data_IF_595103140117
#
_entry.id   IF_595103140117
#
_cell.length_a   1.000
_cell.length_b   1.000
_cell.length_c   1.000
_cell.angle_alpha   90.00
_cell.angle_beta   90.00
_cell.angle_gamma   90.00
#
_symmetry.space_group_name_H-M   'P 1'
#
loop_
_entity.id
_entity.type
_entity.pdbx_description
1 polymer ?
#
# COMPACT_ATOMS: atom_id res chain seq x y z
N UNK A 1 -24.91 -0.74 -12.28
CA UNK A 1 -23.95 -1.68 -12.88
C UNK A 1 -23.02 -1.72 -12.27
N UNK A 2 -22.20 -3.28 -11.75
CA UNK A 2 -21.07 -2.57 -10.41
C UNK A 2 -19.81 -2.57 -12.01
N UNK A 3 -18.95 -1.29 -11.20
CA UNK A 3 -18.16 -1.45 -12.64
C UNK A 3 -17.15 -2.98 -11.87
N UNK A 4 -17.10 -3.22 -14.02
CA UNK A 4 -15.69 -4.28 -13.82
C UNK A 4 -14.57 -4.44 -13.46
N UNK A 5 -14.58 -5.07 -12.28
CA UNK A 5 -12.93 -5.09 -11.90
C UNK A 5 -11.66 -5.28 -12.49
N UNK A 6 -11.22 -4.37 -12.47
CA UNK A 6 -9.52 -4.19 -13.28
C UNK A 6 -8.85 -5.45 -12.89
N UNK A 7 -8.62 -6.35 -13.50
CA UNK A 7 -8.02 -7.90 -13.32
C UNK A 7 -6.22 -7.17 -13.55
N UNK A 8 -5.82 -8.18 -12.44
CA UNK A 8 -4.47 -8.15 -12.87
C UNK A 8 -3.29 -8.31 -13.52
N UNK A 9 -2.69 -7.90 -14.38
CA UNK A 9 -1.55 -8.17 -15.33
C UNK A 9 -0.55 -8.17 -15.35
N UNK A 10 0.27 -9.18 -15.52
CA UNK A 10 1.81 -9.38 -15.36
C UNK A 10 2.83 -8.60 -15.86
N UNK A 11 3.53 -8.08 -15.27
CA UNK A 11 4.49 -7.02 -15.46
C UNK A 11 3.93 -5.27 -15.35
N UNK A 12 2.68 -5.43 -14.96
CA UNK A 12 2.11 -3.80 -14.89
C UNK A 12 1.79 -3.97 -13.50
N UNK A 13 2.16 -1.88 -13.10
CA UNK A 13 1.98 -1.33 -12.24
C UNK A 13 0.63 -1.62 -11.82
N UNK A 14 0.48 -1.34 -10.39
CA UNK A 14 -1.25 -0.76 -9.26
C UNK A 14 -0.68 -0.14 -8.40
N UNK A 15 -1.66 0.38 -8.24
CA UNK A 15 -1.30 1.28 -6.68
C UNK A 15 -2.94 0.93 -6.22
N UNK A 16 -2.83 -0.41 -5.36
CA UNK A 16 -3.86 -0.82 -4.49
C UNK A 16 -3.99 -0.59 -3.31
N UNK A 17 -5.36 -0.43 -2.96
CA UNK A 17 -5.82 0.00 -1.38
C UNK A 17 -7.13 -0.69 -0.90
N UNK A 18 -7.38 -0.38 0.39
CA UNK A 18 -8.60 -1.26 1.17
C UNK A 18 -9.24 -0.44 2.11
N UNK A 19 -10.09 -0.38 2.54
CA UNK A 19 -10.58 0.00 4.09
C UNK A 19 -10.98 -0.78 5.04
N UNK A 20 -11.10 -0.40 6.30
CA UNK A 20 -11.57 -1.36 7.13
C UNK A 20 -13.10 -1.16 6.79
N UNK A 21 -14.13 -2.17 7.49
CA UNK A 21 -15.53 -2.00 7.45
C UNK A 21 -16.13 -1.29 8.17
N UNK A 22 -17.02 -0.52 8.07
CA UNK A 22 -18.00 0.62 8.70
C UNK A 22 -16.76 1.77 9.47
N UNK A 23 -16.67 1.71 10.98
CA UNK A 23 -15.69 2.52 11.60
C UNK A 23 -14.79 1.82 12.04
N UNK A 24 -14.57 0.71 11.94
CA UNK A 24 -13.31 -0.25 12.42
C UNK A 24 -11.83 0.37 12.25
N UNK A 25 -11.14 0.36 12.84
CA UNK A 25 -9.63 0.19 12.54
C UNK A 25 -9.18 -1.32 12.28
N UNK A 26 -8.36 -1.43 11.23
CA UNK A 26 -7.43 -2.27 10.99
C UNK A 26 -6.58 -2.57 11.87
N UNK A 27 -5.77 -1.35 12.43
CA UNK A 27 -4.70 -1.92 13.40
C UNK A 27 -4.62 -0.95 14.64
N UNK A 28 -5.02 -1.41 15.90
CA UNK A 28 -5.24 -1.18 17.22
C UNK A 28 -4.08 -0.68 18.00
N UNK A 29 -3.05 -2.04 17.74
CA UNK A 29 -1.91 -1.45 18.18
C UNK A 29 -0.81 -2.12 17.02
N UNK A 30 0.41 -1.73 17.35
CA UNK A 30 1.96 -2.08 16.93
C UNK A 30 1.96 -3.36 16.20
N UNK A 31 2.01 -4.58 17.29
CA UNK A 31 1.87 -5.90 16.90
C UNK A 31 0.84 -6.20 15.33
N UNK A 32 0.09 -5.31 15.20
CA UNK A 32 -1.23 -5.39 13.97
C UNK A 32 -0.59 -5.52 13.26
N UNK A 33 0.16 -4.10 12.85
CA UNK A 33 0.99 -3.80 11.76
C UNK A 33 2.38 -4.71 11.46
N UNK A 34 2.50 -5.25 12.36
CA UNK A 34 3.95 -6.28 12.02
C UNK A 34 3.55 -7.74 11.58
N UNK A 35 2.62 -7.94 11.81
CA UNK A 35 1.73 -8.99 11.72
C UNK A 35 1.44 -9.03 10.43
N UNK A 36 0.42 -7.89 9.46
CA UNK A 36 0.18 -7.96 8.23
C UNK A 36 1.49 -7.32 7.86
N UNK A 37 2.29 -7.01 7.86
CA UNK A 37 3.15 -6.44 7.16
C UNK A 37 4.23 -8.07 6.85
N UNK A 38 4.33 -9.21 7.84
CA UNK A 38 4.64 -10.81 7.95
C UNK A 38 3.75 -11.46 7.06
N UNK A 39 2.39 -11.33 6.97
CA UNK A 39 0.96 -12.15 6.11
C UNK A 39 1.48 -11.96 4.93
N UNK A 40 1.99 -10.12 4.75
CA UNK A 40 2.60 -9.67 3.27
C UNK A 40 2.87 -10.27 2.71
N UNK A 41 4.44 -10.46 2.99
CA UNK A 41 5.62 -10.78 2.81
C UNK A 41 5.46 -12.57 2.22
N UNK A 42 4.67 -13.10 2.88
CA UNK A 42 4.51 -14.55 2.91
C UNK A 42 3.24 -14.57 1.62
N UNK A 43 2.77 -13.94 1.47
CA UNK A 43 1.31 -13.96 0.49
C UNK A 43 1.56 -12.96 -1.17
N UNK A 44 2.23 -12.06 -0.89
CA UNK A 44 2.37 -11.05 -1.82
C UNK A 44 3.88 -11.04 -2.58
N UNK A 45 4.57 -11.19 -1.97
CA UNK A 45 6.18 -11.01 -2.68
C UNK A 45 6.35 -12.19 -3.33
N UNK A 46 5.38 -13.21 -3.02
CA UNK A 46 5.64 -14.20 -4.22
C UNK A 46 4.99 -14.02 -5.58
N UNK A 47 4.18 -12.86 -6.10
CA UNK A 47 3.71 -12.86 -6.46
C UNK A 47 3.67 -11.20 -7.64
N UNK A 48 4.08 -10.25 -6.43
CA UNK A 48 4.33 -8.96 -6.99
C UNK A 48 5.62 -8.49 -5.97
N UNK A 49 6.34 -7.48 -7.26
CA UNK A 49 7.34 -6.73 -6.26
C UNK A 49 6.57 -5.35 -5.49
N UNK A 50 7.02 -5.10 -4.56
CA UNK A 50 6.65 -3.67 -3.77
C UNK A 50 7.51 -2.34 -4.01
N UNK A 51 6.77 -1.09 -4.13
CA UNK A 51 7.57 -0.02 -4.49
C UNK A 51 7.21 1.21 -3.41
N UNK A 52 6.25 0.48 -2.92
CA UNK A 52 5.86 2.02 -1.44
C UNK A 52 4.97 1.08 -1.41
N UNK A 53 4.69 1.66 0.52
CA UNK A 53 3.74 1.12 1.24
C UNK A 53 3.27 2.53 2.26
N UNK A 54 1.73 2.29 2.54
CA UNK A 54 1.28 2.96 3.99
C UNK A 54 0.47 2.32 4.93
N UNK A 55 0.66 2.00 5.70
CA UNK A 55 -0.56 1.60 6.28
C UNK A 55 -0.91 2.20 7.65
N UNK A 56 -2.47 2.75 7.46
CA UNK A 56 -2.97 3.71 8.41
C UNK A 56 -3.74 2.99 9.33
N UNK A 57 -4.51 3.71 10.76
CA UNK A 57 -5.26 3.08 11.38
C UNK A 57 -6.44 2.20 10.73
N UNK A 58 -6.84 2.87 9.74
CA UNK A 58 -8.38 2.13 9.22
C UNK A 58 -8.50 1.75 7.70
N UNK A 59 -7.20 1.81 7.12
CA UNK A 59 -6.56 1.56 5.87
C UNK A 59 -5.32 1.53 5.44
N UNK A 60 -5.06 1.06 4.12
CA UNK A 60 -3.87 1.20 3.46
C UNK A 60 -3.25 1.26 1.99
N UNK A 61 -2.62 1.60 1.73
CA UNK A 61 -2.08 1.52 0.11
C UNK A 61 -0.40 0.89 0.03
N UNK A 62 -0.40 0.72 -1.26
CA UNK A 62 0.28 -0.47 -1.63
C UNK A 62 0.60 0.60 -3.26
N UNK A 63 1.89 0.22 -3.36
CA UNK A 63 2.29 0.23 -5.48
C UNK A 63 3.14 -0.90 -5.73
N UNK A 64 2.91 -1.57 -6.04
CA UNK A 64 2.94 -3.06 -6.38
C UNK A 64 3.37 -3.31 -8.10
N UNK A 65 4.02 -4.14 -8.21
CA UNK A 65 4.40 -4.39 -9.92
C UNK A 65 4.04 -5.78 -9.87
N UNK A 66 3.20 -6.50 -11.05
CA UNK A 66 2.87 -7.85 -11.07
C UNK A 66 4.12 -8.33 -11.29
N UNK A 67 4.44 -9.46 -10.79
CA UNK A 67 5.27 -10.48 -11.47
C UNK A 67 5.06 -11.16 -12.55
N UNK A 68 6.14 -11.59 -13.39
CA UNK A 68 5.89 -12.42 -15.00
C UNK A 68 5.89 -14.18 -14.58
N UNK A 69 5.57 -14.40 -14.96
CA UNK A 69 6.16 -15.98 -14.93
C UNK A 69 5.59 -16.48 -13.54
N UNK A 70 4.00 -15.55 -13.06
CA UNK A 70 3.86 -16.15 -11.73
C UNK A 70 2.27 -17.58 -12.26
N UNK A 71 2.22 -18.47 -11.47
CA UNK A 71 1.48 -19.61 -11.40
C UNK A 71 0.17 -19.58 -10.84
N UNK A 72 0.49 -18.57 -9.52
CA UNK A 72 -0.48 -18.04 -8.40
C UNK A 72 -1.10 -16.75 -8.88
N UNK A 73 -2.40 -16.79 -8.69
CA UNK A 73 -3.75 -15.62 -9.34
C UNK A 73 -3.05 -13.95 -7.99
N UNK A 74 -2.94 -12.99 -8.37
CA UNK A 74 -2.12 -12.33 -7.75
C UNK A 74 -3.97 -11.76 -6.60
N UNK A 75 -4.82 -11.89 -7.53
CA UNK A 75 -6.27 -11.63 -6.34
C UNK A 75 -6.75 -12.43 -5.62
N UNK A 76 -5.46 -14.11 -5.63
CA UNK A 76 -6.26 -14.95 -4.75
C UNK A 76 -4.94 -14.79 -3.27
N UNK A 77 -4.25 -14.16 -3.64
CA UNK A 77 -3.18 -13.87 -2.34
C UNK A 77 -3.78 -12.71 -1.69
N UNK A 78 -3.81 -11.60 -2.57
CA UNK A 78 -4.55 -10.77 -1.64
C UNK A 78 -6.07 -11.16 -1.35
N UNK A 79 -6.45 -11.97 -1.84
CA UNK A 79 -7.52 -12.81 -0.79
C UNK A 79 -7.29 -13.77 0.69
N UNK A 80 -6.19 -14.40 0.42
CA UNK A 80 -5.57 -15.17 1.35
C UNK A 80 -5.12 -14.33 2.25
N UNK A 81 -4.60 -13.03 2.19
CA UNK A 81 -3.59 -12.37 3.10
C UNK A 81 -4.84 -11.82 3.69
N UNK A 82 -5.62 -10.92 3.12
CA UNK A 82 -7.30 -10.63 4.35
C UNK A 82 -7.62 -11.27 5.04
N UNK A 83 -7.96 -12.39 4.46
CA UNK A 83 -8.95 -13.27 5.03
C UNK A 83 -8.13 -13.63 6.53
N UNK A 84 -6.81 -14.40 6.31
CA UNK A 84 -5.86 -14.62 7.33
C UNK A 84 -5.44 -13.55 8.34
N UNK A 85 -5.34 -12.30 7.96
CA UNK A 85 -5.64 -11.00 8.58
C UNK A 85 -6.50 -11.10 9.79
N UNK A 86 -7.68 -10.81 8.79
CA UNK A 86 -9.34 -10.94 9.39
C UNK A 86 -9.66 -12.19 10.81
N UNK A 87 -9.17 -13.29 10.26
CA UNK A 87 -9.25 -14.41 11.23
C UNK A 87 -8.35 -14.22 12.74
N UNK A 88 -7.26 -13.74 12.50
CA UNK A 88 -6.29 -13.04 13.75
C UNK A 88 -6.51 -12.39 14.46
N UNK A 89 -7.54 -11.65 13.74
CA UNK A 89 -7.41 -10.08 14.15
C UNK A 89 -8.78 -10.29 15.08
N UNK A 90 -9.98 -10.97 14.29
CA UNK A 90 -11.46 -11.62 15.06
C UNK A 90 -10.93 -12.24 16.25
N UNK A 91 -9.95 -13.25 16.11
CA UNK A 91 -9.88 -14.28 17.69
C UNK A 91 -9.38 -13.59 18.42
N UNK A 92 -8.28 -12.31 18.26
CA UNK A 92 -7.51 -11.06 19.20
C UNK A 92 -8.49 -10.90 20.06
N UNK A 93 -9.46 -10.13 18.91
CA UNK A 93 -10.41 -9.06 19.92
C UNK A 93 -11.56 -9.29 19.89
N UNK A 94 -11.71 -10.77 19.95
CA UNK A 94 -13.21 -11.29 19.93
C UNK A 94 -14.29 -10.80 19.01
N UNK A 95 -14.03 -10.42 18.19
CA UNK A 95 -14.96 -10.09 16.84
C UNK A 95 -15.25 -10.86 15.96
N UNK A 96 -16.45 -10.52 15.50
CA UNK A 96 -16.93 -11.87 13.96
C UNK A 96 -17.18 -10.45 12.93
N UNK A 97 -17.63 -11.44 11.87
CA UNK A 97 -18.25 -10.57 10.44
C UNK A 97 -16.51 -10.14 9.51
N UNK A 98 -17.00 -9.10 8.56
CA UNK A 98 -15.95 -8.89 7.94
C UNK A 98 -14.99 -7.90 8.31
N UNK A 99 -13.57 -7.61 8.20
CA UNK A 99 -13.01 -6.49 8.89
C UNK A 99 -12.18 -5.35 7.84
N UNK A 100 -12.15 -5.81 6.40
CA UNK A 100 -12.39 -5.21 5.65
C UNK A 100 -13.80 -5.07 4.41
N UNK A 101 -13.49 -4.16 3.67
CA UNK A 101 -14.91 -3.87 3.16
C UNK A 101 -14.28 -4.98 1.33
N UNK A 102 -15.63 -5.05 1.03
CA UNK A 102 -15.33 -6.14 -0.10
C UNK A 102 -14.43 -5.88 -1.06
N UNK A 103 -14.15 -7.05 -1.37
CA UNK A 103 -12.97 -6.26 -2.42
C UNK A 103 -11.76 -5.94 -2.42
N UNK A 104 -10.56 -5.82 -2.66
CA UNK A 104 -9.83 -4.76 -2.18
C UNK A 104 -9.42 -4.02 -3.78
N UNK A 105 -9.68 -2.70 -3.83
CA UNK A 105 -9.34 -1.75 -5.08
C UNK A 105 -7.96 -1.51 -5.26
N UNK A 106 -8.05 -1.06 -6.98
CA UNK A 106 -6.89 -1.59 -7.61
C UNK A 106 -6.81 -0.61 -8.75
N UNK A 107 -5.92 0.58 -8.82
CA UNK A 107 -5.74 1.18 -10.26
C UNK A 107 -4.60 0.93 -11.14
N UNK A 108 -4.63 0.60 -12.38
CA UNK A 108 -3.39 0.34 -13.29
C UNK A 108 -2.33 1.63 -13.45
N UNK A 109 -1.42 2.12 -12.83
CA UNK A 109 -0.41 2.95 -13.69
C UNK A 109 0.05 2.86 -14.75
N UNK A 110 -0.39 3.95 -15.85
CA UNK A 110 0.20 3.75 -17.28
C UNK A 110 0.80 4.99 -17.63
N UNK A 111 1.23 5.66 -16.40
CA UNK A 111 2.09 7.23 -17.09
C UNK A 111 3.72 7.03 -16.10
N UNK A 112 4.51 7.35 -16.11
CA UNK A 112 5.90 7.61 -15.42
C UNK A 112 5.12 9.07 -14.38
N UNK A 113 4.34 9.83 -14.76
CA UNK A 113 4.61 10.88 -13.89
C UNK A 113 2.89 10.69 -12.82
N UNK A 114 2.70 9.40 -13.07
CA UNK A 114 1.38 9.49 -12.51
C UNK A 114 1.86 8.02 -11.29
N UNK A 115 3.02 7.72 -11.78
CA UNK A 115 3.65 6.11 -10.74
C UNK A 115 4.43 7.39 -9.53
N UNK A 116 5.36 8.43 -10.32
CA UNK A 116 5.95 9.26 -9.38
C UNK A 116 4.68 9.59 -8.17
N UNK A 117 3.81 10.46 -8.78
CA UNK A 117 3.09 10.92 -7.99
C UNK A 117 2.07 9.99 -6.59
N UNK A 118 1.82 8.73 -7.24
CA UNK A 118 1.00 7.76 -6.73
C UNK A 118 2.16 7.12 -5.19
N UNK A 119 3.45 7.23 -5.84
CA UNK A 119 4.59 6.67 -4.77
C UNK A 119 4.60 7.91 -3.28
N UNK A 120 4.73 9.68 -3.83
CA UNK A 120 4.42 10.79 -3.18
C UNK A 120 3.60 10.65 -1.90
N UNK A 121 1.93 10.40 -2.69
CA UNK A 121 1.18 10.30 -2.01
C UNK A 121 0.73 9.20 -1.21
N UNK A 122 1.15 8.54 -1.74
CA UNK A 122 1.74 6.96 -0.24
C UNK A 122 1.92 7.43 0.63
N UNK A 123 3.27 8.12 0.58
CA UNK A 123 3.91 8.27 1.65
C UNK A 123 3.16 9.42 2.36
N UNK A 124 2.86 10.45 1.47
CA UNK A 124 2.08 11.36 2.42
C UNK A 124 0.83 11.09 2.85
N UNK A 125 -0.02 10.25 2.79
CA UNK A 125 -1.21 9.75 3.33
C UNK A 125 -1.49 10.42 5.12
N UNK A 126 -0.32 9.85 5.69
CA UNK A 126 -0.70 10.22 7.34
C UNK A 126 -0.69 11.35 7.67
N UNK A 127 0.05 12.81 7.22
CA UNK A 127 0.21 13.72 7.06
C UNK A 127 -1.34 14.61 6.57
N UNK A 128 -1.63 13.98 5.54
CA UNK A 128 -3.14 14.39 4.95
C UNK A 128 -4.65 14.26 5.58
N UNK A 129 -4.13 12.76 6.07
CA UNK A 129 -5.77 12.43 7.11
C UNK A 129 -5.04 12.60 8.68
N UNK A 130 -4.78 13.58 8.77
CA UNK A 130 -4.47 13.78 10.23
C UNK A 130 -3.79 13.30 11.27
N UNK A 131 -3.40 11.81 10.80
CA UNK A 131 -2.06 10.93 12.44
C UNK A 131 -1.58 11.38 12.51
N UNK A 132 -0.36 12.18 11.44
CA UNK A 132 0.51 12.69 12.15
C UNK A 132 0.63 14.40 11.43
N UNK A 133 1.72 14.94 11.82
CA UNK A 133 1.97 16.34 11.18
C UNK A 133 2.44 15.95 10.03
N UNK A 134 3.64 15.16 10.21
CA UNK A 134 4.66 15.15 9.32
C UNK A 134 4.52 13.66 8.76
N UNK A 135 3.90 13.49 7.48
CA UNK A 135 4.40 12.08 7.15
C UNK A 135 5.47 11.35 7.23
N UNK A 136 6.86 12.08 7.48
CA UNK A 136 7.92 11.20 7.32
C UNK A 136 8.50 10.36 8.98
N UNK A 137 7.34 11.18 10.29
CA UNK A 137 7.26 11.13 11.58
C UNK A 137 6.67 9.50 11.25
N UNK A 138 5.58 8.96 10.97
CA UNK A 138 4.74 7.81 10.49
C UNK A 138 5.73 6.47 10.21
N UNK A 139 5.78 5.82 11.35
CA UNK A 139 6.53 4.66 11.69
C UNK A 139 6.26 3.38 10.46
N UNK A 140 4.63 3.33 10.11
CA UNK A 140 4.40 2.14 9.40
C UNK A 140 4.01 2.49 7.55
N UNK A 141 5.36 3.85 7.39
CA UNK A 141 5.65 3.66 6.11
C UNK A 141 6.47 3.03 5.56
N UNK A 142 6.57 3.15 3.93
CA UNK A 142 8.03 2.71 3.40
C UNK A 142 8.92 3.73 3.42
N UNK A 143 8.39 5.05 3.75
CA UNK A 143 9.10 6.26 3.33
C UNK A 143 11.08 6.20 3.97
N UNK A 144 11.15 5.81 5.59
CA UNK A 144 12.13 5.50 6.41
C UNK A 144 13.09 4.36 5.39
N UNK A 145 12.46 3.63 4.61
CA UNK A 145 13.34 2.53 4.16
C UNK A 145 14.32 3.29 2.50
N UNK A 146 13.94 4.14 2.20
CA UNK A 146 14.14 5.36 1.33
C UNK A 146 15.36 5.98 1.37
N UNK A 147 15.47 6.56 2.61
CA UNK A 147 16.33 7.62 3.31
C UNK A 147 17.36 6.49 4.33
N UNK A 148 17.42 5.32 4.63
CA UNK A 148 18.13 4.31 5.17
C UNK A 148 19.31 3.17 4.69
N UNK A 149 20.13 3.22 5.08
CA UNK A 149 20.86 1.66 4.65
C UNK A 149 20.03 0.18 4.63
N UNK A 150 19.19 0.30 5.89
CA UNK A 150 18.32 -1.01 6.77
C UNK A 150 17.97 -1.92 5.16
N UNK A 151 18.53 -3.66 5.29
CA UNK A 151 17.59 -4.38 4.45
C UNK A 151 16.22 -4.60 4.39
N UNK A 152 15.99 -4.45 3.28
CA UNK A 152 14.64 -4.34 2.27
C UNK A 152 13.87 -5.19 1.40
N UNK A 153 12.78 -5.20 1.33
CA UNK A 153 12.71 -5.75 0.65
C UNK A 153 11.65 -5.20 -0.57
N UNK A 154 11.52 -3.91 -0.99
CA UNK A 154 11.33 -3.00 -1.41
C UNK A 154 11.95 -2.63 -2.49
N UNK A 155 12.16 -2.48 -3.68
CA UNK A 155 12.66 -2.11 -5.08
C UNK A 155 13.30 -0.53 -5.18
N UNK A 156 13.57 -0.23 -4.20
CA UNK A 156 14.33 0.91 -3.64
C UNK A 156 15.10 1.24 -5.18
N UNK A 157 16.05 0.89 -5.94
CA UNK A 157 16.75 1.34 -6.73
C UNK A 157 15.89 2.11 -7.81
N UNK A 158 14.96 0.68 -8.09
CA UNK A 158 13.93 1.38 -9.27
C UNK A 158 13.21 2.48 -9.39
N UNK A 159 12.83 2.84 -7.77
CA UNK A 159 12.02 4.10 -7.70
C UNK A 159 12.99 5.07 -7.56
N UNK A 160 14.21 5.16 -6.90
CA UNK A 160 15.42 6.35 -7.31
C UNK A 160 15.38 6.57 -8.10
N UNK A 161 15.89 5.63 -9.23
CA UNK A 161 15.75 6.08 -11.02
C UNK A 161 14.42 6.98 -11.67
N UNK A 162 13.28 6.58 -11.05
CA UNK A 162 12.21 6.92 -11.41
C UNK A 162 11.93 8.70 -10.85
N UNK A 163 12.95 8.86 -9.77
CA UNK A 163 13.07 10.09 -9.35
C UNK A 163 14.28 11.08 -9.52
N UNK A 164 15.56 10.73 -10.66
CA UNK A 164 16.01 10.76 -10.90
C UNK A 164 17.14 10.94 -9.54
N UNK A 165 17.54 10.20 -8.79
CA UNK A 165 18.31 10.16 -7.43
C UNK A 165 17.47 10.82 -6.55
N UNK A 166 18.10 10.71 -5.02
CA UNK A 166 17.45 10.22 -3.56
C UNK A 166 17.35 11.97 -3.46
N UNK A 167 18.13 12.82 -4.24
CA UNK A 167 17.26 14.57 -4.04
C UNK A 167 16.25 14.41 -4.64
N UNK A 168 16.03 14.12 -5.83
CA UNK A 168 14.58 14.44 -6.41
C UNK A 168 13.55 13.31 -5.42
N UNK A 169 13.60 12.35 -5.29
CA UNK A 169 12.56 11.88 -4.47
C UNK A 169 12.66 12.55 -3.43
N UNK A 170 13.25 13.02 -2.47
CA UNK A 170 13.20 13.59 -1.05
C UNK A 170 12.45 15.62 -1.86
N UNK A 171 12.92 16.31 -3.13
CA UNK A 171 12.37 17.01 -3.25
C UNK A 171 10.75 16.86 -3.68
N UNK A 172 10.72 16.04 -4.24
CA UNK A 172 9.11 16.12 -5.13
C UNK A 172 8.06 15.31 -3.27
N UNK A 173 8.89 14.79 -2.57
CA UNK A 173 7.99 14.70 -1.47
C UNK A 173 7.71 15.88 -0.46
N UNK A 174 8.61 17.18 -1.00
CA UNK A 174 8.16 18.13 -0.33
C UNK A 174 7.01 18.91 -0.80
N UNK A 175 6.75 18.58 -2.11
CA UNK A 175 5.44 19.27 -2.84
C UNK A 175 4.77 18.34 -1.99
N UNK A 176 3.45 19.91 -1.87
CA UNK A 176 2.67 19.62 -0.99
C UNK A 176 1.19 18.74 -2.11
N UNK A 177 0.33 17.75 -1.25
CA UNK A 177 -0.59 17.43 -2.18
C UNK A 177 -2.21 18.35 -2.46
N UNK A 178 -1.71 18.14 -3.84
CA UNK A 178 -3.29 18.40 -3.80
C UNK A 178 -4.54 18.35 -4.12
N UNK A 179 -5.15 18.66 -3.24
CA UNK A 179 -6.59 17.08 -2.55
C UNK A 179 -7.58 17.50 -3.95
N UNK A 180 -7.42 18.12 -5.17
CA UNK A 180 -8.22 18.00 -6.13
C UNK A 180 -7.74 17.19 -7.39
N UNK A 181 -6.68 16.53 -6.81
CA UNK A 181 -6.19 15.15 -7.29
C UNK A 181 -6.19 14.38 -6.95
N UNK A 182 -7.15 14.19 -5.57
CA UNK A 182 -7.24 13.09 -4.52
C UNK A 182 -8.38 11.80 -5.29
N UNK A 183 -8.97 11.97 -6.51
CA UNK A 183 -9.63 11.34 -6.92
C UNK A 183 -8.85 10.21 -7.80
N UNK A 184 -7.72 10.48 -8.07
CA UNK A 184 -6.68 10.04 -8.67
C UNK A 184 -6.30 8.54 -7.90
N UNK A 185 -6.27 8.75 -6.72
CA UNK A 185 -5.48 8.32 -5.24
C UNK A 185 -6.77 7.02 -5.32
N UNK A 186 -8.26 7.23 -5.28
CA UNK A 186 -8.88 6.27 -5.08
C UNK A 186 -10.13 6.54 -3.70
N UNK A 187 -9.84 7.88 -3.62
CA UNK A 187 -11.76 8.02 -2.68
C UNK A 187 -12.96 8.02 -3.42
#
# INVERSE_FOLDING_TARGET
>A
MPTPKIQFESGHFYHVWTHANGLDNLFREEANYLFLLSKYASYIHPVAKTFAYCLMPNHFHLMIQIREGIVNSPSQAFSNLLNSYTQAFNKKYQRKGSLFIPNINRRKIESDSYFTRCITYIHQNPSHHGFVKDFRDWKFSSWKSYISTAPTKLEIQAVLDWFGGIEGFIKDHQIEYDPENEWLFGK
#
